data_IF_589141107272
#
_entry.id   IF_589141107272
#
_cell.length_a   1.000
_cell.length_b   1.000
_cell.length_c   1.000
_cell.angle_alpha   90.00
_cell.angle_beta   90.00
_cell.angle_gamma   90.00
#
_symmetry.space_group_name_H-M   'P 1'
#
loop_
_entity.id
_entity.type
_entity.pdbx_description
1 polymer ?
#
# COMPACT_ATOMS: atom_id res chain seq x y z
N UNK A 1 37.63 26.21 12.75
CA UNK A 1 36.38 26.07 11.54
C UNK A 1 35.57 25.01 11.51
N UNK A 2 34.73 24.56 12.08
CA UNK A 2 34.22 23.35 11.94
C UNK A 2 33.31 22.92 10.62
N UNK A 3 33.68 21.73 10.22
CA UNK A 3 33.43 21.50 8.81
C UNK A 3 32.11 20.63 9.24
N UNK A 4 30.98 21.78 8.91
CA UNK A 4 29.53 21.24 8.87
C UNK A 4 29.39 19.97 7.90
N UNK A 5 29.40 18.72 8.77
CA UNK A 5 28.80 17.22 8.10
C UNK A 5 27.65 17.39 8.00
N UNK A 6 26.87 18.09 7.03
CA UNK A 6 25.51 17.85 6.61
C UNK A 6 25.36 16.09 6.09
N UNK A 7 25.02 15.28 7.25
CA UNK A 7 24.66 14.23 6.99
C UNK A 7 23.39 13.92 5.84
N UNK A 8 23.76 13.68 4.75
CA UNK A 8 22.75 12.87 3.74
C UNK A 8 22.52 11.22 3.87
N UNK A 9 21.80 11.38 5.27
CA UNK A 9 20.88 9.88 5.18
C UNK A 9 20.06 9.82 4.29
N UNK A 10 20.48 8.58 3.52
CA UNK A 10 19.68 7.98 2.38
C UNK A 10 18.21 7.98 2.72
N UNK A 11 17.16 9.03 1.94
CA UNK A 11 15.46 8.12 2.25
C UNK A 11 15.37 6.80 2.06
N UNK A 12 15.10 6.23 3.03
CA UNK A 12 14.30 4.74 2.34
C UNK A 12 13.07 4.83 1.14
N UNK A 13 13.54 3.89 0.37
CA UNK A 13 12.72 3.70 -0.12
C UNK A 13 11.18 3.98 -0.25
N UNK A 14 10.61 3.16 0.99
CA UNK A 14 9.41 3.35 1.71
C UNK A 14 8.67 4.46 2.38
N UNK A 15 10.07 5.27 2.75
CA UNK A 15 9.27 6.79 3.05
C UNK A 15 9.08 7.77 1.56
N UNK A 16 9.90 7.37 0.55
CA UNK A 16 9.25 7.89 -0.68
C UNK A 16 8.43 7.73 -1.03
N UNK A 17 7.88 6.38 -1.25
CA UNK A 17 6.33 5.91 -1.79
C UNK A 17 5.47 6.59 -0.84
N UNK A 18 5.95 6.37 0.60
CA UNK A 18 4.64 7.38 1.72
C UNK A 18 4.61 8.67 1.43
N UNK A 19 5.79 9.54 0.82
CA UNK A 19 5.70 10.82 0.89
C UNK A 19 4.78 10.89 -0.46
N UNK A 20 5.71 10.16 -1.86
CA UNK A 20 4.47 10.30 -2.79
C UNK A 20 3.02 9.96 -2.93
N UNK A 21 2.18 9.09 -1.90
CA UNK A 21 1.24 8.63 -1.84
C UNK A 21 0.85 9.93 -1.26
N UNK A 22 1.05 10.22 -0.10
CA UNK A 22 0.50 11.55 0.61
C UNK A 22 0.00 12.81 -0.79
N UNK A 23 0.85 13.05 -1.67
CA UNK A 23 0.83 14.13 -2.62
C UNK A 23 -0.04 13.46 -3.40
N UNK A 24 -0.19 12.49 -3.76
CA UNK A 24 -1.55 12.20 -4.89
C UNK A 24 -2.79 12.09 -3.74
N UNK A 25 -3.01 11.70 -2.59
CA UNK A 25 -4.03 11.79 -2.16
C UNK A 25 -4.61 13.24 -1.87
N UNK A 26 -3.50 14.36 -1.45
CA UNK A 26 -3.60 15.55 -1.89
C UNK A 26 -4.20 16.51 -2.66
N UNK A 27 -3.25 15.95 -3.82
CA UNK A 27 -3.62 16.49 -5.24
C UNK A 27 -5.10 15.73 -5.56
N UNK A 28 -5.33 14.58 -5.23
CA UNK A 28 -6.98 13.96 -5.76
C UNK A 28 -7.81 14.20 -4.75
N UNK A 29 -7.09 14.87 -3.99
CA UNK A 29 -8.70 15.43 -2.42
C UNK A 29 -10.54 15.82 -3.35
N UNK A 30 -11.03 15.16 -3.00
CA UNK A 30 -12.49 15.74 -3.50
C UNK A 30 -12.45 17.39 -2.83
N UNK A 31 -12.97 18.07 -3.84
CA UNK A 31 -13.38 19.92 -3.37
C UNK A 31 -14.76 19.81 -2.75
N UNK A 32 -14.67 20.68 -1.11
CA UNK A 32 -15.73 19.86 -0.45
C UNK A 32 -17.12 20.52 -1.45
N UNK A 33 -17.04 21.42 -1.19
CA UNK A 33 -18.23 22.23 -2.38
C UNK A 33 -18.54 21.86 -3.40
N UNK A 34 -17.59 21.31 -4.41
CA UNK A 34 -18.17 20.39 -5.90
C UNK A 34 -18.20 18.79 -5.44
N UNK A 35 -17.97 18.36 -4.48
CA UNK A 35 -17.90 16.98 -3.81
C UNK A 35 -17.33 15.78 -4.57
N UNK A 36 -16.16 16.36 -6.06
CA UNK A 36 -15.59 16.04 -6.99
C UNK A 36 -13.96 16.00 -7.02
N UNK A 37 -12.86 15.37 -7.55
CA UNK A 37 -11.69 15.54 -7.33
C UNK A 37 -11.32 16.80 -8.73
N UNK A 38 -10.68 17.90 -8.93
CA UNK A 38 -10.57 18.64 -9.44
C UNK A 38 -9.80 18.35 -10.85
N UNK A 39 -9.20 17.18 -10.58
CA UNK A 39 -7.97 17.05 -11.59
C UNK A 39 -9.03 16.08 -12.34
N UNK A 40 -9.30 14.93 -11.63
CA UNK A 40 -10.09 13.78 -12.31
C UNK A 40 -11.63 14.01 -12.90
N UNK A 41 -12.69 15.23 -12.55
CA UNK A 41 -13.79 15.55 -12.52
C UNK A 41 -14.94 14.29 -12.08
N UNK A 42 -13.98 13.59 -10.99
CA UNK A 42 -14.95 12.14 -10.54
C UNK A 42 -14.89 12.52 -9.28
N UNK A 43 -15.52 12.12 -8.82
CA UNK A 43 -16.14 11.91 -6.93
C UNK A 43 -14.87 10.46 -6.26
N UNK A 44 -14.09 10.57 -5.53
CA UNK A 44 -12.96 9.10 -4.86
C UNK A 44 -12.73 8.58 -6.54
N UNK A 45 -11.64 9.65 -7.15
CA UNK A 45 -11.35 8.92 -8.38
C UNK A 45 -10.18 7.89 -7.86
N UNK A 46 -9.61 6.77 -9.23
CA UNK A 46 -9.12 5.88 -9.10
C UNK A 46 -7.65 6.10 -7.77
N UNK A 47 -6.76 7.32 -8.77
CA UNK A 47 -5.71 7.55 -7.70
C UNK A 47 -5.60 8.35 -7.09
N UNK A 48 -7.13 8.94 -6.22
CA UNK A 48 -6.82 9.13 -4.67
C UNK A 48 -7.33 7.70 -3.85
N UNK A 49 -7.95 6.75 -4.68
CA UNK A 49 -8.21 5.58 -3.87
C UNK A 49 -7.19 4.51 -3.77
N UNK A 50 -6.64 4.65 -4.88
CA UNK A 50 -5.39 3.84 -4.85
C UNK A 50 -4.28 4.12 -3.54
N UNK A 51 -3.84 5.15 -4.21
CA UNK A 51 -3.10 6.14 -2.87
C UNK A 51 -3.41 6.26 -1.21
N UNK A 52 -4.95 6.11 -1.22
CA UNK A 52 -5.81 5.52 0.52
C UNK A 52 -5.09 4.17 0.75
N UNK A 53 -5.51 3.60 -0.03
CA UNK A 53 -5.15 2.15 0.21
C UNK A 53 -4.20 1.69 0.51
N UNK A 54 -2.90 2.11 -0.49
CA UNK A 54 -1.39 2.37 0.58
C UNK A 54 -0.91 2.91 1.93
N UNK A 55 -1.50 3.78 2.13
CA UNK A 55 -1.47 4.71 3.08
C UNK A 55 -2.42 4.10 4.38
N UNK A 56 -3.44 3.82 3.88
CA UNK A 56 -4.13 3.52 5.18
C UNK A 56 -4.64 1.79 5.28
N UNK A 57 -4.64 0.99 4.32
CA UNK A 57 -5.00 -0.65 4.72
C UNK A 57 -3.87 -1.01 5.69
N UNK A 58 -4.60 -1.49 7.06
CA UNK A 58 -4.12 -2.02 7.79
C UNK A 58 -3.00 -2.95 6.81
N UNK A 59 -1.35 -2.94 7.19
CA UNK A 59 -0.65 -3.45 6.78
C UNK A 59 -0.75 -4.85 6.78
N UNK A 60 -1.58 -5.67 5.55
CA UNK A 60 -1.82 -7.20 5.95
C UNK A 60 -0.82 -7.74 6.28
N UNK A 61 -0.82 -8.59 7.35
CA UNK A 61 -0.05 -9.51 8.27
C UNK A 61 0.74 -9.97 7.26
N UNK A 62 1.86 -9.90 7.66
CA UNK A 62 3.04 -11.04 6.68
C UNK A 62 2.32 -12.40 6.27
N UNK A 63 2.04 -12.44 4.76
CA UNK A 63 2.03 -13.09 3.98
C UNK A 63 2.05 -14.32 4.75
N UNK A 64 1.65 -15.31 5.33
CA UNK A 64 1.72 -16.40 6.05
C UNK A 64 2.12 -17.50 4.47
N UNK A 65 3.56 -18.13 4.54
CA UNK A 65 3.97 -18.75 3.18
C UNK A 65 2.56 -20.03 3.35
N UNK A 66 1.97 -20.02 2.30
CA UNK A 66 1.06 -20.74 1.63
C UNK A 66 2.16 -22.07 1.85
N UNK A 67 2.48 -22.94 2.83
CA UNK A 67 3.04 -24.15 2.60
C UNK A 67 2.14 -24.81 2.22
N UNK A 68 1.83 -25.60 0.99
CA UNK A 68 1.04 -26.60 0.61
C UNK A 68 0.90 -27.70 1.65
N UNK A 69 -0.39 -27.48 2.39
CA UNK A 69 -0.61 -28.98 3.16
C UNK A 69 -0.18 -30.31 2.78
N UNK A 70 1.08 -31.09 3.41
CA UNK A 70 1.41 -32.42 2.37
C UNK A 70 0.50 -33.42 1.95
N UNK A 71 0.40 -34.07 0.85
CA UNK A 71 -0.83 -34.89 0.54
C UNK A 71 -0.89 -35.79 1.58
N UNK A 72 -2.24 -35.94 2.08
CA UNK A 72 -2.62 -36.97 3.03
C UNK A 72 -2.32 -38.51 1.93
N UNK A 73 -1.77 -39.04 3.21
CA UNK A 73 -1.61 -40.94 2.53
C UNK A 73 -2.99 -41.32 2.36
N UNK A 74 -3.64 -41.70 1.21
CA UNK A 74 -4.68 -41.72 1.04
C UNK A 74 -4.32 -43.57 1.60
N UNK A 75 -4.39 -43.83 2.86
CA UNK A 75 -4.42 -45.28 3.10
C UNK A 75 -5.75 -45.90 3.03
N UNK A 76 -6.33 -46.52 1.84
CA UNK A 76 -6.39 -47.99 1.75
C UNK A 76 -8.54 -47.50 2.41
N UNK A 77 -9.34 -47.31 1.48
CA UNK A 77 -10.85 -47.98 1.71
C UNK A 77 -10.90 -49.32 0.08
N UNK A 78 -10.52 -50.00 0.47
CA UNK A 78 -10.59 -51.38 -0.58
C UNK A 78 -10.42 -52.59 0.44
N UNK A 79 -11.92 -51.86 1.42
CA UNK A 79 -12.01 -53.31 2.38
C UNK A 79 -13.50 -53.64 2.93
N UNK A 80 -14.27 -53.79 2.16
CA UNK A 80 -15.34 -54.69 2.19
C UNK A 80 -16.59 -55.19 0.94
#
# INVERSE_FOLDING_TARGET
>A
MASEQHGYEPVSLTDRLLSYYRDVVAMHADDPVIGACLVCRVPRCEDWRFASERLFAPAAREAEPIIPAPPQPQYGADAS
#
